data_IF_129818314600
#
_entry.id   IF_129818314600
#
_cell.length_a   1.000
_cell.length_b   1.000
_cell.length_c   1.000
_cell.angle_alpha   90.00
_cell.angle_beta   90.00
_cell.angle_gamma   90.00
#
_symmetry.space_group_name_H-M   'P 1'
#
loop_
_entity.id
_entity.type
_entity.pdbx_description
1 polymer ?
#
# COMPACT_ATOMS: atom_id res chain seq x y z
N UNK A 1 5.58 -15.69 -8.31
CA UNK A 1 4.57 -14.62 -8.12
C UNK A 1 4.56 -15.29 -6.79
N UNK A 2 4.44 -14.33 -4.99
CA UNK A 2 4.10 -14.44 -4.00
C UNK A 2 3.49 -13.13 -3.81
N UNK A 3 2.42 -13.11 -3.60
CA UNK A 3 2.19 -12.04 -3.44
C UNK A 3 2.11 -11.40 -1.51
N UNK A 4 2.65 -12.59 -0.63
CA UNK A 4 3.03 -12.66 0.63
C UNK A 4 4.37 -11.79 0.74
N UNK A 5 5.06 -11.93 -0.28
CA UNK A 5 6.36 -11.33 -0.30
C UNK A 5 5.93 -10.01 -0.66
N UNK A 6 6.59 -9.23 0.18
CA UNK A 6 6.57 -7.59 0.25
C UNK A 6 7.19 -7.30 -1.24
N UNK A 7 8.29 -8.05 -1.63
CA UNK A 7 9.18 -7.37 -3.01
C UNK A 7 7.85 -8.04 -4.07
N UNK A 8 7.82 -9.31 -4.28
CA UNK A 8 6.68 -9.17 -5.22
C UNK A 8 5.12 -8.57 -5.21
N UNK A 9 4.70 -8.22 -4.01
CA UNK A 9 3.53 -7.73 -3.86
C UNK A 9 3.84 -6.16 -4.52
N UNK A 10 4.77 -5.03 -4.38
CA UNK A 10 5.36 -3.92 -4.78
C UNK A 10 5.70 -4.41 -6.30
N UNK A 11 6.22 -5.23 -6.36
CA UNK A 11 6.66 -5.24 -8.10
C UNK A 11 5.39 -5.48 -8.96
N UNK A 12 4.18 -6.13 -8.83
CA UNK A 12 2.98 -6.30 -9.22
C UNK A 12 1.98 -4.95 -9.07
N UNK A 13 2.31 -4.79 -8.09
CA UNK A 13 1.45 -3.13 -8.22
C UNK A 13 2.11 -2.22 -9.03
N UNK A 14 3.56 -2.17 -8.88
CA UNK A 14 4.28 -1.16 -9.83
C UNK A 14 3.58 -1.74 -11.41
N UNK A 15 4.24 -2.81 -11.81
CA UNK A 15 3.34 -3.33 -12.94
C UNK A 15 2.06 -3.39 -13.28
N UNK A 16 1.13 -2.85 -12.36
CA UNK A 16 -0.57 -2.57 -12.78
C UNK A 16 -0.64 -1.18 -12.96
N UNK A 17 0.28 -0.30 -11.97
CA UNK A 17 -0.13 0.97 -12.10
C UNK A 17 0.71 1.59 -13.02
N UNK A 18 1.87 0.65 -13.98
CA UNK A 18 2.09 1.56 -15.27
C UNK A 18 1.07 0.87 -16.82
N UNK A 19 0.21 0.09 -16.41
CA UNK A 19 -0.71 -0.49 -17.52
C UNK A 19 -1.36 0.64 -18.01
N UNK A 20 -1.88 1.14 -17.25
CA UNK A 20 -2.97 2.19 -17.43
C UNK A 20 -2.75 3.57 -16.80
N UNK A 21 -1.47 3.66 -16.58
CA UNK A 21 -1.17 4.70 -15.71
C UNK A 21 -1.51 6.40 -16.02
N UNK A 22 -2.91 6.80 -16.71
CA UNK A 22 -3.32 8.21 -17.20
C UNK A 22 -4.75 8.22 -16.27
N UNK A 23 -5.26 6.43 -16.00
CA UNK A 23 -6.54 6.26 -15.23
C UNK A 23 -5.75 5.98 -14.15
N UNK A 24 -4.88 5.56 -13.37
CA UNK A 24 -4.08 5.44 -12.06
C UNK A 24 -3.59 6.14 -11.10
N UNK A 25 -3.24 6.88 -12.07
CA UNK A 25 -2.36 7.89 -11.34
C UNK A 25 -2.08 8.71 -10.00
N UNK A 26 -3.68 9.00 -9.50
CA UNK A 26 -4.39 9.98 -9.01
C UNK A 26 -4.49 9.39 -7.86
N UNK A 27 -5.11 7.79 -7.71
CA UNK A 27 -5.05 7.12 -6.72
C UNK A 27 -4.09 6.73 -6.46
N UNK A 28 -2.72 6.17 -7.24
CA UNK A 28 -1.70 6.08 -7.02
C UNK A 28 -0.96 7.41 -6.15
N UNK A 29 -1.11 8.45 -6.08
CA UNK A 29 -0.21 9.31 -5.88
C UNK A 29 -1.48 9.59 -4.36
N UNK A 30 -3.01 9.46 -3.85
CA UNK A 30 -3.15 9.15 -2.92
C UNK A 30 -2.98 8.03 -1.75
N UNK A 31 -2.61 6.73 -2.90
CA UNK A 31 -2.13 5.94 -1.96
C UNK A 31 -0.79 6.01 -1.06
N UNK A 32 0.11 6.56 -2.02
CA UNK A 32 1.02 7.37 -1.65
C UNK A 32 1.31 8.37 -0.65
N UNK A 33 0.65 9.27 -0.53
CA UNK A 33 -0.13 10.46 0.49
C UNK A 33 -0.02 10.10 1.80
N UNK A 34 -1.53 8.76 1.87
CA UNK A 34 -1.79 8.61 2.73
C UNK A 34 -0.87 7.69 3.83
N UNK A 35 -0.45 7.17 3.36
CA UNK A 35 0.81 5.87 3.29
C UNK A 35 2.16 6.80 4.39
N UNK A 36 2.55 7.77 3.37
CA UNK A 36 3.76 8.56 4.16
C UNK A 36 3.13 9.80 5.27
N UNK A 37 1.79 10.04 5.16
CA UNK A 37 1.03 10.83 6.38
C UNK A 37 0.85 10.06 7.53
N UNK A 38 0.71 8.24 7.32
CA UNK A 38 0.21 7.78 8.32
C UNK A 38 1.47 7.41 9.13
N UNK A 39 2.89 6.83 8.69
CA UNK A 39 3.93 6.73 9.15
C UNK A 39 4.68 7.50 9.77
N UNK A 40 3.98 8.80 9.11
CA UNK A 40 5.14 9.92 10.23
C UNK A 40 4.31 10.05 11.76
N UNK A 41 2.78 9.91 11.68
CA UNK A 41 2.17 9.77 12.58
C UNK A 41 3.00 9.08 13.23
N UNK A 42 2.37 7.19 13.07
CA UNK A 42 3.18 6.22 13.65
C UNK A 42 4.63 6.48 14.30
N UNK A 43 5.30 6.88 13.24
CA UNK A 43 6.94 7.74 13.90
C UNK A 43 6.79 7.99 15.15
N UNK A 44 6.46 9.47 15.09
CA UNK A 44 6.44 10.11 15.94
C UNK A 44 5.68 9.70 17.35
N UNK A 45 4.44 8.71 17.51
CA UNK A 45 4.04 8.23 18.45
C UNK A 45 5.24 6.74 19.24
N UNK A 46 5.66 6.38 18.24
CA UNK A 46 6.64 5.43 18.55
C UNK A 46 7.66 6.02 19.71
N UNK A 47 8.31 7.05 18.48
CA UNK A 47 9.49 7.77 19.28
C UNK A 47 9.03 8.60 20.35
N UNK A 48 7.91 8.89 20.59
CA UNK A 48 7.27 9.26 22.03
C UNK A 48 7.37 8.36 23.40
N UNK A 49 6.84 7.16 22.80
CA UNK A 49 6.71 6.03 23.88
C UNK A 49 8.12 5.78 23.99
N UNK A 50 8.61 5.43 23.20
CA UNK A 50 10.32 5.02 23.48
C UNK A 50 10.93 6.10 24.08
N UNK A 51 10.99 7.32 24.61
CA UNK A 51 11.84 8.56 25.21
C UNK A 51 12.58 7.55 26.19
N UNK A 52 11.41 6.57 27.31
CA UNK A 52 11.61 6.31 28.46
C UNK A 52 12.38 4.70 28.51
N UNK A 53 12.52 3.87 27.46
CA UNK A 53 12.77 2.65 27.31
C UNK A 53 14.33 2.58 27.26
N UNK A 54 15.29 1.77 27.31
CA UNK A 54 16.41 1.14 27.17
C UNK A 54 16.79 0.03 26.91
N UNK A 55 17.70 0.08 26.36
CA UNK A 55 18.29 -2.35 26.81
C UNK A 55 17.16 -2.91 25.55
N UNK A 56 17.31 -4.19 26.23
CA UNK A 56 16.84 -5.43 25.53
C UNK A 56 14.72 -4.94 25.15
N UNK A 57 14.59 -4.15 26.29
CA UNK A 57 13.11 -3.15 26.45
C UNK A 57 12.77 -2.57 25.42
N UNK A 58 13.60 -1.17 24.84
CA UNK A 58 13.48 -0.93 23.93
C UNK A 58 13.84 -1.46 22.30
N UNK A 59 14.63 -2.64 22.63
CA UNK A 59 14.48 -3.05 21.37
C UNK A 59 13.32 -4.24 21.01
N UNK A 60 13.01 -4.60 21.78
CA UNK A 60 11.85 -5.25 21.84
C UNK A 60 10.38 -4.83 21.59
N UNK A 61 10.36 -3.44 21.80
CA UNK A 61 9.34 -2.51 21.25
C UNK A 61 9.24 -2.26 19.82
N UNK A 62 10.45 -1.67 19.62
CA UNK A 62 10.80 -1.13 18.14
C UNK A 62 10.67 -2.30 17.21
N UNK A 63 11.12 -3.33 17.73
CA UNK A 63 10.90 -4.44 16.85
C UNK A 63 9.51 -4.81 16.52
N UNK A 64 8.84 -4.75 17.43
CA UNK A 64 7.37 -5.13 17.33
C UNK A 64 6.62 -3.92 16.96
N UNK A 65 7.22 -2.47 16.87
CA UNK A 65 6.41 -1.47 15.87
C UNK A 65 6.86 -1.36 14.70
N UNK A 66 8.38 -2.23 14.20
CA UNK A 66 8.59 -2.46 12.81
C UNK A 66 7.54 -3.56 12.29
N UNK A 67 7.42 -4.39 12.56
CA UNK A 67 6.20 -5.28 12.50
C UNK A 67 4.88 -4.93 11.95
N UNK A 68 4.59 -4.23 13.13
CA UNK A 68 3.21 -3.30 12.83
C UNK A 68 2.93 -2.76 11.75
N UNK A 69 4.10 -1.88 11.51
CA UNK A 69 4.21 -0.51 10.13
C UNK A 69 4.54 -2.06 9.11
N UNK A 70 5.30 -2.67 9.09
CA UNK A 70 5.55 -3.17 7.84
C UNK A 70 4.05 -4.31 7.32
N UNK A 71 3.39 -4.45 8.00
CA UNK A 71 2.35 -5.45 8.12
C UNK A 71 1.00 -4.09 7.80
N UNK A 72 0.71 -3.21 8.32
CA UNK A 72 0.17 -2.12 7.60
C UNK A 72 0.33 -1.58 5.88
N UNK A 73 1.78 -1.30 5.91
CA UNK A 73 1.95 -0.83 4.75
C UNK A 73 1.68 -2.35 3.79
N UNK A 74 2.47 -3.36 3.96
CA UNK A 74 1.52 -5.08 3.01
C UNK A 74 -0.12 -5.12 2.96
N UNK A 75 -0.06 -4.55 3.67
CA UNK A 75 -1.82 -4.90 3.62
C UNK A 75 -2.94 -3.49 2.77
N UNK A 76 -2.33 -2.95 3.13
CA UNK A 76 -2.88 -1.00 2.37
C UNK A 76 -2.43 -1.37 0.85
N UNK A 77 -1.20 -1.41 0.74
CA UNK A 77 -0.90 -1.93 -0.55
C UNK A 77 -1.71 -2.89 -1.31
N UNK A 78 -1.64 -4.13 -0.27
CA UNK A 78 -2.80 -5.60 -1.60
C UNK A 78 -4.12 -4.83 -1.42
N UNK A 79 -4.41 -3.74 -0.52
CA UNK A 79 -6.03 -3.66 -0.77
C UNK A 79 -5.90 -2.85 -2.01
N UNK A 80 -4.83 -1.98 -2.11
CA UNK A 80 -4.86 -0.77 -3.06
C UNK A 80 -4.30 -1.82 -4.24
N UNK A 81 -3.48 -2.72 -4.57
CA UNK A 81 -3.28 -3.78 -5.77
C UNK A 81 -4.51 -4.30 -6.04
N UNK A 82 -5.50 -4.70 -5.41
CA UNK A 82 -7.23 -5.23 -5.52
C UNK A 82 -7.64 -3.88 -6.22
N UNK A 83 -7.65 -3.08 -5.64
CA UNK A 83 -8.65 -1.96 -5.98
C UNK A 83 -8.54 -1.51 -7.32
N UNK A 84 -7.28 -1.20 -7.83
CA UNK A 84 -6.56 -1.27 -9.23
C UNK A 84 -6.64 -2.15 -10.14
N UNK A 85 -6.74 -3.42 -9.83
CA UNK A 85 -7.28 -4.63 -10.65
C UNK A 85 -8.24 -4.64 -11.15
N UNK A 86 -9.27 -4.11 -10.20
CA UNK A 86 -10.92 -4.59 -10.16
C UNK A 86 -11.17 -2.88 -11.23
N UNK A 87 -10.77 -1.83 -10.87
CA UNK A 87 -10.58 -1.11 -11.75
C UNK A 87 -10.46 -1.39 -13.04
N UNK A 88 -9.08 -1.99 -13.70
CA UNK A 88 -8.59 -2.18 -14.96
C UNK A 88 -9.30 -3.22 -15.12
N UNK A 89 -10.01 -4.16 -15.12
CA UNK A 89 -10.91 -4.84 -15.73
C UNK A 89 -11.89 -3.76 -16.70
N UNK A 90 -12.57 -3.12 -15.79
CA UNK A 90 -13.69 -2.04 -16.77
C UNK A 90 -12.73 -1.26 -18.08
N UNK A 91 -11.08 -1.29 -18.27
CA UNK A 91 -10.42 -0.96 -19.02
C UNK A 91 -9.61 -1.93 -19.85
N UNK A 92 -10.18 -3.05 -19.80
CA UNK A 92 -9.55 -3.89 -20.61
C UNK A 92 -10.12 -3.41 -21.83
N UNK A 93 -9.71 -4.29 -22.82
CA UNK A 93 -9.58 -4.27 -24.63
C UNK A 93 -10.69 -5.30 -25.09
N UNK A 94 -10.86 -6.61 -24.11
CA UNK A 94 -12.03 -7.46 -23.98
C UNK A 94 -13.23 -6.96 -23.63
N UNK A 95 -13.26 -6.12 -22.97
CA UNK A 95 -14.50 -5.56 -22.14
C UNK A 95 -15.72 -4.88 -23.23
N UNK A 96 -16.55 -5.24 -23.84
CA UNK A 96 -18.27 -4.74 -24.31
C UNK A 96 -18.66 -4.18 -23.50
N UNK A 97 -18.53 -2.31 -23.80
CA UNK A 97 -19.31 -1.23 -22.92
C UNK A 97 -20.66 -1.47 -24.05
N UNK A 98 -22.12 -1.84 -23.45
CA UNK A 98 -23.28 -1.67 -24.31
C UNK A 98 -23.25 -0.06 -23.94
N UNK A 99 -23.44 0.62 -25.13
CA UNK A 99 -24.72 1.94 -25.23
C UNK A 99 -25.65 2.32 -24.43
N UNK A 100 -25.59 2.92 -22.88
CA UNK A 100 -26.95 2.97 -22.83
C UNK A 100 -27.81 4.21 -23.77
N UNK A 101 -27.36 4.58 -24.31
CA UNK A 101 -28.01 4.90 -25.54
C UNK A 101 -28.71 4.22 -26.90
N UNK A 102 -28.40 2.98 -26.49
CA UNK A 102 -28.54 2.09 -28.14
C UNK A 102 -30.04 1.20 -27.59
#
# INVERSE_FOLDING_TARGET
>A
MDLSSAYWLYEALAMVVESHYAEFIEDDLAYQKDLNEWARRKIAEVDQAAAGMSGDDLTTYLTEQNHAIAKHYNDTTRDFLFKLITMGTNLSKLTFKMDPNL
#
